data_IF_954253071836
#
_entry.id   IF_954253071836
#
_cell.length_a   1.000
_cell.length_b   1.000
_cell.length_c   1.000
_cell.angle_alpha   90.00
_cell.angle_beta   90.00
_cell.angle_gamma   90.00
#
_symmetry.space_group_name_H-M   'P 1'
#
loop_
_entity.id
_entity.type
_entity.pdbx_description
1 polymer ?
#
# COMPACT_ATOMS: atom_id res chain seq x y z
N UNK A 1 1.54 -9.31 -12.50
CA UNK A 1 0.69 -7.86 -12.23
C UNK A 1 -0.38 -7.06 -13.17
N UNK A 2 -0.52 -6.26 -12.23
CA UNK A 2 -1.82 -5.15 -12.37
C UNK A 2 -0.76 -3.92 -12.63
N UNK A 3 -0.44 -3.35 -14.07
CA UNK A 3 0.00 -2.33 -14.11
C UNK A 3 -0.60 -0.83 -15.01
N UNK A 4 -0.19 0.46 -14.06
CA UNK A 4 -0.92 1.57 -14.29
C UNK A 4 -0.87 2.24 -15.39
N UNK A 5 -1.64 2.20 -16.32
CA UNK A 5 -1.08 2.81 -17.40
C UNK A 5 -1.36 4.10 -17.62
N UNK A 6 -1.65 4.87 -16.36
CA UNK A 6 -2.06 6.47 -15.89
C UNK A 6 -0.94 6.46 -14.16
N UNK A 7 -1.41 7.92 -14.07
CA UNK A 7 -0.93 8.26 -12.64
C UNK A 7 -2.19 8.96 -12.01
N UNK A 8 -2.45 9.46 -10.70
CA UNK A 8 -3.74 9.81 -10.21
C UNK A 8 -4.65 9.18 -8.97
N UNK A 9 -5.12 10.53 -8.58
CA UNK A 9 -5.99 9.79 -7.57
C UNK A 9 -7.49 9.24 -7.83
N UNK A 10 -7.91 9.13 -9.37
CA UNK A 10 -8.77 8.23 -9.91
C UNK A 10 -8.66 6.71 -10.44
N UNK A 11 -6.76 6.63 -10.26
CA UNK A 11 -6.11 5.43 -10.62
C UNK A 11 -5.82 4.38 -9.69
N UNK A 12 -6.69 3.73 -9.41
CA UNK A 12 -6.00 2.93 -7.97
C UNK A 12 -7.09 1.68 -8.25
N UNK A 13 -6.32 0.62 -7.13
CA UNK A 13 -6.85 -0.88 -7.20
C UNK A 13 -7.34 -0.37 -5.79
N UNK A 14 -8.66 -0.92 -5.40
CA UNK A 14 -9.47 -1.53 -4.25
C UNK A 14 -9.93 -2.28 -3.73
N UNK A 15 -9.24 -2.67 -2.20
CA UNK A 15 -9.77 -4.26 -1.93
C UNK A 15 -10.40 -4.06 -0.34
N UNK A 16 -10.94 -5.23 0.01
CA UNK A 16 -11.26 -5.54 1.38
C UNK A 16 -9.99 -6.54 1.63
N UNK A 17 -9.88 -6.78 3.13
CA UNK A 17 -9.03 -7.78 3.82
C UNK A 17 -9.73 -7.72 5.05
N UNK A 18 -8.93 -8.63 5.93
CA UNK A 18 -8.96 -9.07 7.39
C UNK A 18 -7.76 -8.35 7.58
N UNK A 19 -7.49 -7.45 8.70
CA UNK A 19 -7.08 -6.82 9.31
C UNK A 19 -5.77 -7.32 9.81
N UNK A 20 -5.30 -8.45 9.08
CA UNK A 20 -3.73 -8.80 8.85
C UNK A 20 -2.72 -7.59 8.79
N UNK A 21 -1.10 -7.96 9.27
CA UNK A 21 0.01 -7.41 8.20
C UNK A 21 -0.18 -7.45 7.10
N UNK A 22 0.15 -6.38 6.44
CA UNK A 22 -0.44 -6.14 4.90
C UNK A 22 1.04 -6.07 4.55
N UNK A 23 1.88 -6.45 3.24
CA UNK A 23 2.95 -6.01 2.23
C UNK A 23 2.20 -6.24 0.81
N UNK A 24 2.78 -5.67 0.44
CA UNK A 24 2.67 -5.58 -1.29
C UNK A 24 3.62 -5.47 -2.12
N UNK A 25 3.69 -6.43 -3.39
CA UNK A 25 4.81 -6.92 -4.05
C UNK A 25 4.61 -6.07 -5.78
N UNK A 26 5.15 -5.03 -5.74
CA UNK A 26 5.18 -4.01 -6.25
C UNK A 26 6.62 -3.64 -7.16
N UNK A 27 6.50 -3.52 -8.39
CA UNK A 27 7.93 -2.79 -9.31
C UNK A 27 7.87 -1.60 -10.28
N UNK A 28 8.59 -0.77 -10.22
CA UNK A 28 8.50 0.03 -11.04
C UNK A 28 9.20 -0.18 -12.56
N UNK A 29 8.80 1.17 -13.66
CA UNK A 29 9.95 0.75 -14.51
C UNK A 29 11.42 0.40 -14.92
N UNK A 30 12.08 -0.16 -15.04
CA UNK A 30 13.21 0.21 -15.35
C UNK A 30 14.38 1.20 -15.40
N UNK A 31 14.58 1.52 -13.95
CA UNK A 31 15.20 2.58 -13.40
C UNK A 31 14.73 4.19 -13.01
N UNK A 32 13.52 3.61 -12.83
CA UNK A 32 12.92 4.82 -12.50
C UNK A 32 12.33 4.65 -11.10
N UNK A 33 11.16 5.26 -10.25
CA UNK A 33 10.89 5.37 -8.80
C UNK A 33 9.28 5.95 -8.85
N UNK A 34 8.35 5.45 -8.60
CA UNK A 34 7.39 6.49 -8.03
C UNK A 34 6.73 6.28 -6.97
N UNK A 35 5.74 7.18 -6.39
CA UNK A 35 4.88 7.32 -4.85
C UNK A 35 3.33 6.51 -5.57
N UNK A 36 3.25 5.46 -4.92
CA UNK A 36 1.92 4.75 -4.16
C UNK A 36 1.21 5.47 -3.25
N UNK A 37 0.38 6.35 -3.54
CA UNK A 37 -0.83 6.63 -2.02
C UNK A 37 -1.66 5.89 -1.74
N UNK A 38 -1.20 5.61 -0.35
CA UNK A 38 -2.23 4.76 0.55
C UNK A 38 -3.63 5.45 1.06
N UNK A 39 -4.23 4.81 0.74
CA UNK A 39 -5.59 4.99 2.09
C UNK A 39 -6.36 4.25 2.64
N UNK A 40 -6.67 4.04 3.57
CA UNK A 40 -7.84 3.61 4.47
C UNK A 40 -9.37 4.09 4.97
N UNK A 41 -9.90 3.23 3.74
CA UNK A 41 -11.19 3.72 3.67
C UNK A 41 -12.20 5.01 3.41
N UNK A 42 -10.73 5.28 2.11
CA UNK A 42 -10.53 7.00 1.68
C UNK A 42 -10.24 8.05 2.52
N UNK A 43 -9.67 7.71 3.69
CA UNK A 43 -8.76 8.42 4.31
C UNK A 43 -7.20 7.96 4.42
N UNK A 44 -6.50 9.13 4.74
CA UNK A 44 -4.73 9.02 4.66
C UNK A 44 -4.39 7.97 6.27
N UNK A 45 -3.52 7.00 5.60
CA UNK A 45 -3.18 6.17 6.86
C UNK A 45 -3.04 6.84 8.33
N UNK A 46 -3.18 6.20 9.30
CA UNK A 46 -2.69 6.52 11.08
C UNK A 46 -1.47 6.02 10.91
N UNK A 47 -0.54 6.82 11.91
CA UNK A 47 1.12 6.84 11.65
C UNK A 47 1.63 5.11 12.35
N UNK A 48 0.24 5.08 13.29
CA UNK A 48 0.38 3.14 14.07
C UNK A 48 0.01 2.51 13.21
N UNK A 49 -0.97 2.45 12.14
CA UNK A 49 -1.32 1.50 11.32
C UNK A 49 -0.41 1.22 10.43
N UNK A 50 0.58 1.99 9.95
CA UNK A 50 1.59 1.76 8.56
C UNK A 50 2.40 0.98 8.95
N UNK A 51 3.37 0.35 7.78
CA UNK A 51 3.90 -0.27 7.77
C UNK A 51 5.51 0.14 7.98
N UNK A 52 6.43 -0.63 7.53
CA UNK A 52 7.76 -0.01 7.44
C UNK A 52 8.39 0.69 6.66
N UNK A 53 7.70 0.54 5.24
CA UNK A 53 8.14 1.61 3.86
C UNK A 53 7.05 2.68 4.09
N UNK A 54 5.60 2.56 4.43
CA UNK A 54 5.11 3.70 4.81
C UNK A 54 6.05 4.57 5.19
N UNK A 55 5.62 5.97 3.96
CA UNK A 55 5.98 7.51 4.09
C UNK A 55 5.15 8.30 4.01
N UNK A 56 5.11 9.71 5.50
CA UNK A 56 4.12 10.69 5.16
C UNK A 56 4.50 12.15 4.37
N UNK A 57 3.73 12.55 4.00
CA UNK A 57 4.43 13.68 2.93
C UNK A 57 4.37 15.03 4.02
N UNK A 58 3.99 16.63 3.73
CA UNK A 58 4.25 17.24 4.76
C UNK A 58 2.61 17.99 5.31
N UNK A 59 1.65 17.13 4.29
CA UNK A 59 0.33 17.65 4.76
C UNK A 59 0.00 15.96 5.38
N UNK A 60 0.65 15.32 5.66
CA UNK A 60 0.49 13.58 6.43
C UNK A 60 -0.14 12.72 5.43
N UNK A 61 -0.14 13.07 4.11
CA UNK A 61 -0.59 12.00 3.10
C UNK A 61 -0.04 10.88 2.70
N UNK A 62 -0.33 9.61 2.87
CA UNK A 62 0.55 8.07 3.29
C UNK A 62 0.78 7.95 2.03
N UNK A 63 2.23 7.30 1.37
CA UNK A 63 2.54 6.96 0.30
C UNK A 63 3.55 5.89 0.35
N UNK A 64 3.97 5.60 -0.25
CA UNK A 64 5.00 4.54 -0.66
C UNK A 64 6.45 4.58 -1.80
N UNK A 65 7.13 4.58 -1.31
CA UNK A 65 8.00 5.32 -2.69
C UNK A 65 8.58 3.73 -3.45
N UNK A 66 7.99 3.37 -4.48
CA UNK A 66 7.95 2.34 -4.83
C UNK A 66 9.43 2.22 -5.94
N UNK A 67 10.80 2.10 -5.64
CA UNK A 67 12.16 2.24 -6.34
C UNK A 67 12.59 1.05 -7.12
N UNK A 68 11.78 0.00 -6.41
CA UNK A 68 12.60 -1.46 -6.96
C UNK A 68 11.26 -2.79 -7.07
N UNK A 69 11.40 -3.61 -8.20
CA UNK A 69 10.80 -5.22 -7.76
C UNK A 69 10.62 -5.81 -6.29
N UNK A 70 10.21 -5.65 -5.18
CA UNK A 70 10.15 -6.29 -4.21
C UNK A 70 9.11 -5.87 -3.52
N UNK A 71 8.92 -6.75 -2.37
CA UNK A 71 7.76 -6.50 -1.51
C UNK A 71 7.85 -5.32 -0.47
N UNK A 72 6.96 -4.53 -0.48
CA UNK A 72 6.60 -3.30 0.45
C UNK A 72 5.72 -3.51 1.78
N UNK A 73 6.11 -3.24 2.54
CA UNK A 73 5.43 -3.44 4.09
C UNK A 73 4.96 -2.49 4.43
N UNK A 74 3.48 -2.52 4.15
CA UNK A 74 2.57 -1.53 4.14
C UNK A 74 1.45 -0.74 5.00
N UNK A 75 1.43 -2.33 5.84
CA UNK A 75 0.22 -1.79 7.27
C UNK A 75 0.76 -3.09 7.83
N UNK A 76 0.35 -2.77 9.46
CA UNK A 76 1.01 -3.37 10.58
C UNK A 76 -0.33 -4.32 10.76
N UNK A 77 -0.89 -4.84 11.84
CA UNK A 77 -1.92 -5.97 12.50
C UNK A 77 -2.77 -4.68 13.09
N UNK A 78 -3.85 -5.03 12.42
CA UNK A 78 -4.96 -4.11 13.19
C UNK A 78 -6.23 -4.91 13.36
N UNK A 79 -7.45 -4.47 14.04
CA UNK A 79 -8.60 -4.98 14.52
C UNK A 79 -9.57 -5.17 13.18
N UNK A 80 -10.43 -6.09 12.53
CA UNK A 80 -11.17 -6.09 11.79
C UNK A 80 -11.11 -5.63 10.04
N UNK A 81 -12.03 -6.02 9.43
CA UNK A 81 -11.98 -5.88 8.09
C UNK A 81 -11.82 -3.94 7.93
N UNK A 82 -10.37 -4.14 6.83
CA UNK A 82 -10.00 -2.93 6.31
C UNK A 82 -10.35 -2.65 4.82
N UNK A 83 -10.33 -1.23 4.35
CA UNK A 83 -10.28 -1.16 2.83
C UNK A 83 -8.91 -0.71 2.52
N UNK A 84 -8.17 -1.19 1.72
CA UNK A 84 -6.95 -0.28 1.41
C UNK A 84 -7.10 -0.13 -0.34
N UNK A 85 -6.91 1.34 -0.34
CA UNK A 85 -6.68 1.88 -1.78
C UNK A 85 -5.22 2.48 -1.95
N UNK A 86 -5.01 1.90 -3.14
CA UNK A 86 -3.51 2.18 -4.01
C UNK A 86 -3.46 2.97 -5.33
N UNK A 87 -2.78 4.08 -4.92
CA UNK A 87 -3.06 5.12 -6.07
C UNK A 87 -1.66 5.40 -6.74
N UNK A 88 -1.36 4.95 -7.49
CA UNK A 88 -0.02 4.94 -8.18
C UNK A 88 0.20 6.76 -8.72
N UNK A 89 1.49 7.81 -8.14
CA UNK A 89 1.30 8.98 -8.64
C UNK A 89 1.88 9.05 -9.87
N UNK A 90 2.10 8.19 -11.05
CA UNK A 90 2.90 8.26 -12.24
C UNK A 90 2.40 6.91 -12.76
N UNK A 91 2.39 6.65 -14.47
CA UNK A 91 2.45 5.03 -14.74
C UNK A 91 3.14 4.29 -14.82
N UNK A 92 3.13 2.79 -14.76
CA UNK A 92 4.46 1.93 -15.26
C UNK A 92 3.94 1.40 -13.79
N UNK A 93 4.06 1.76 -12.53
CA UNK A 93 3.91 1.00 -11.78
C UNK A 93 3.32 -0.84 -11.54
N UNK A 94 4.00 -1.51 -11.40
CA UNK A 94 3.13 -2.84 -11.63
C UNK A 94 2.72 -3.81 -10.21
N UNK A 95 1.75 -3.62 -10.05
CA UNK A 95 1.30 -4.60 -8.66
C UNK A 95 1.47 -5.82 -8.87
N UNK A 96 2.13 -6.81 -8.18
CA UNK A 96 2.14 -8.21 -8.75
C UNK A 96 1.36 -8.84 -7.76
N UNK A 97 1.24 -8.83 -6.30
CA UNK A 97 0.41 -9.68 -5.14
C UNK A 97 0.52 -9.23 -4.09
N UNK A 98 -0.45 -9.15 -3.17
CA UNK A 98 -0.83 -9.05 -1.42
C UNK A 98 0.16 -10.23 -1.07
N UNK A 99 0.32 -9.60 0.23
CA UNK A 99 1.03 -10.63 1.35
C UNK A 99 0.46 -10.53 3.11
N UNK A 100 -0.31 -11.39 3.11
CA UNK A 100 -0.89 -11.04 4.79
C UNK A 100 -0.49 -11.61 5.78
N UNK A 101 -0.12 -10.96 6.59
CA UNK A 101 0.60 -11.75 7.42
C UNK A 101 -0.17 -12.59 8.34
N UNK A 102 0.66 -13.21 9.78
CA UNK A 102 -0.26 -14.11 10.82
C UNK A 102 -0.64 -12.89 11.59
N UNK A 103 -2.05 -13.48 11.87
CA UNK A 103 -2.48 -12.13 13.22
C UNK A 103 -2.30 -13.22 14.45
N UNK A 104 -1.47 -12.96 15.22
CA UNK A 104 -1.06 -13.19 16.54
C UNK A 104 -2.38 -14.23 17.07
N UNK A 105 -2.40 -15.21 17.69
CA UNK A 105 -4.18 -15.96 18.12
C UNK A 105 -4.37 -14.84 19.76
N UNK A 106 -5.88 -14.26 19.59
CA UNK A 106 -6.45 -13.67 20.48
C UNK A 106 -5.85 -14.30 21.63
N UNK A 107 -5.14 -13.85 22.48
CA UNK A 107 -5.59 -13.63 24.19
C UNK A 107 -6.56 -13.89 24.63
N UNK A 108 -7.02 -14.82 25.13
CA UNK A 108 -8.07 -15.44 26.13
C UNK A 108 -7.81 -14.32 27.61
#
# INVERSE_FOLDING_TARGET
>A
GVTAARGGADNFIAFRYDGRPLGVVMSPPAGSAARVWLLDQDEWFAREAAGADVRFDERGASYVEVDAPRLYDVRRAGRHEKRLKLSPSAPGITLHAFRFGEVPPATR
#
